data_IF_305215187208
#
_entry.id   IF_305215187208
#
_cell.length_a   1.000
_cell.length_b   1.000
_cell.length_c   1.000
_cell.angle_alpha   90.00
_cell.angle_beta   90.00
_cell.angle_gamma   90.00
#
_symmetry.space_group_name_H-M   'P 1'
#
loop_
_entity.id
_entity.type
_entity.pdbx_description
1 polymer ?
#
# COMPACT_ATOMS: atom_id res chain seq x y z
N UNK A 1 10.22 -12.35 2.25
CA UNK A 1 9.61 -12.18 3.28
C UNK A 1 7.84 -13.12 3.96
N UNK A 2 8.12 -13.96 5.03
CA UNK A 2 6.76 -14.49 4.72
C UNK A 2 5.48 -13.84 5.89
N UNK A 3 5.32 -12.00 5.74
CA UNK A 3 4.33 -11.62 6.39
C UNK A 3 3.10 -12.15 6.80
N UNK A 4 1.96 -11.84 7.27
CA UNK A 4 0.68 -12.14 7.21
C UNK A 4 0.33 -11.43 6.23
N UNK A 5 -0.97 -12.09 5.70
CA UNK A 5 -1.56 -11.14 4.63
C UNK A 5 -2.52 -11.84 4.97
N UNK A 6 -3.41 -10.92 5.73
CA UNK A 6 -4.76 -11.08 6.01
C UNK A 6 -5.41 -10.09 4.82
N UNK A 7 -6.59 -10.74 4.02
CA UNK A 7 -7.42 -10.16 2.85
C UNK A 7 -8.57 -9.54 3.62
N UNK A 8 -8.24 -7.74 3.34
CA UNK A 8 -9.51 -6.59 3.45
C UNK A 8 -10.92 -7.41 3.17
N UNK A 9 -11.35 -6.67 3.38
CA UNK A 9 -13.16 -6.81 2.64
C UNK A 9 -13.52 -5.30 2.08
N UNK A 10 -13.36 -5.39 0.66
CA UNK A 10 -13.71 -4.13 -0.11
C UNK A 10 -15.21 -3.87 0.44
N UNK A 11 -15.44 -2.41 -0.05
CA UNK A 11 -16.89 -1.89 -0.18
C UNK A 11 -16.81 -1.26 -1.61
N UNK A 12 -18.21 -0.49 -1.09
CA UNK A 12 -18.60 0.25 -2.29
C UNK A 12 -17.71 1.59 -2.72
N UNK A 13 -17.26 1.96 -1.69
CA UNK A 13 -16.41 3.23 -1.82
C UNK A 13 -14.85 3.10 -1.95
N UNK A 14 -14.25 1.75 -1.91
CA UNK A 14 -13.04 1.04 -2.24
C UNK A 14 -12.85 0.31 -3.24
N UNK A 15 -13.75 -0.37 -3.63
CA UNK A 15 -13.78 -1.26 -4.54
C UNK A 15 -12.84 -1.25 -6.10
N UNK A 16 -12.90 0.29 -6.40
CA UNK A 16 -11.86 -0.02 -7.30
C UNK A 16 -10.52 -0.43 -7.23
N UNK A 17 -9.95 0.23 -6.42
CA UNK A 17 -8.78 -0.27 -5.57
C UNK A 17 -8.64 -1.54 -5.50
N UNK A 18 -9.51 -2.58 -4.60
CA UNK A 18 -9.19 -3.73 -4.88
C UNK A 18 -9.10 -4.19 -6.22
N UNK A 19 -10.53 -3.97 -7.19
CA UNK A 19 -10.22 -4.82 -8.30
C UNK A 19 -9.21 -4.30 -9.16
N UNK A 20 -8.31 -3.09 -9.28
CA UNK A 20 -7.16 -2.75 -9.43
C UNK A 20 -6.09 -4.05 -9.19
N UNK A 21 -5.68 -3.95 -7.69
CA UNK A 21 -4.85 -5.03 -6.75
C UNK A 21 -5.16 -6.24 -7.97
N UNK A 22 -6.03 -6.80 -8.32
CA UNK A 22 -6.66 -8.34 -8.81
C UNK A 22 -5.43 -8.03 -10.30
N UNK A 23 -5.30 -6.83 -10.87
CA UNK A 23 -4.54 -6.51 -11.75
C UNK A 23 -3.50 -6.40 -12.21
N UNK A 24 -2.81 -5.88 -10.30
CA UNK A 24 -1.33 -5.89 -9.97
C UNK A 24 -1.23 -4.36 -10.02
N UNK A 25 -2.35 -3.87 -9.97
CA UNK A 25 -2.68 -2.03 -10.39
C UNK A 25 -2.76 -1.00 -9.14
N UNK A 26 -1.87 -0.70 -9.33
CA UNK A 26 -2.61 0.62 -8.48
C UNK A 26 -3.44 1.61 -8.83
N UNK A 27 -4.87 1.17 -8.36
CA UNK A 27 -5.61 2.45 -8.56
C UNK A 27 -6.18 3.00 -8.02
N UNK A 28 -5.89 4.64 -7.52
CA UNK A 28 -5.98 5.50 -6.68
C UNK A 28 -7.09 6.53 -6.99
N UNK A 29 -7.83 6.89 -6.34
CA UNK A 29 -8.85 8.04 -6.55
C UNK A 29 -8.35 9.42 -6.20
N UNK A 30 -8.74 10.50 -7.48
CA UNK A 30 -8.30 11.89 -7.60
C UNK A 30 -9.36 12.69 -7.69
N UNK A 31 -9.86 13.92 -6.54
CA UNK A 31 -10.66 15.07 -6.59
C UNK A 31 -10.71 15.37 -7.77
N UNK A 32 -11.64 15.43 -8.54
CA UNK A 32 -11.78 16.18 -9.86
C UNK A 32 -11.49 17.67 -9.87
N UNK A 33 -12.16 18.46 -8.39
CA UNK A 33 -11.76 19.60 -8.34
C UNK A 33 -10.87 20.56 -7.59
N UNK A 34 -10.04 19.45 -6.81
CA UNK A 34 -8.69 20.23 -6.06
C UNK A 34 -7.53 19.38 -6.34
N UNK A 35 -7.83 18.47 -6.88
CA UNK A 35 -6.76 17.56 -8.07
C UNK A 35 -5.76 16.61 -6.74
N UNK A 36 -6.59 16.62 -5.81
CA UNK A 36 -6.03 15.90 -4.32
C UNK A 36 -5.76 14.38 -4.68
N UNK A 37 -4.94 13.47 -4.93
CA UNK A 37 -4.72 12.67 -4.77
C UNK A 37 -4.88 11.99 -3.68
N UNK A 38 -5.95 10.31 -3.28
CA UNK A 38 -6.44 10.19 -2.17
C UNK A 38 -6.08 9.15 -1.56
N UNK A 39 -5.80 8.79 -0.38
CA UNK A 39 -4.98 7.84 0.45
C UNK A 39 -6.00 7.86 1.63
N UNK A 40 -6.26 6.80 2.44
CA UNK A 40 -6.82 5.90 2.15
C UNK A 40 -8.02 6.07 1.08
N UNK A 41 -8.19 4.87 -0.24
CA UNK A 41 -9.05 5.08 -0.90
C UNK A 41 -10.69 5.64 -0.46
N UNK A 42 -11.10 6.21 -0.89
CA UNK A 42 -12.76 7.09 -0.47
C UNK A 42 -13.45 7.85 -1.67
N UNK A 43 -14.38 8.07 -1.47
CA UNK A 43 -15.57 8.72 -2.28
C UNK A 43 -15.33 10.24 -2.42
N UNK A 44 -15.48 11.06 -0.87
CA UNK A 44 -15.12 11.64 -0.74
C UNK A 44 -13.87 12.32 -0.48
N UNK A 45 -13.65 13.96 -0.77
CA UNK A 45 -12.03 14.22 -1.22
C UNK A 45 -12.07 15.13 0.35
N UNK A 46 -10.99 14.80 1.53
CA UNK A 46 -10.69 14.96 2.77
C UNK A 46 -10.20 16.32 2.65
N UNK A 47 -9.69 17.11 1.95
CA UNK A 47 -8.99 18.38 1.41
C UNK A 47 -9.93 19.49 0.92
N UNK A 48 -11.21 19.24 0.08
CA UNK A 48 -12.20 19.70 -0.08
C UNK A 48 -13.48 19.73 -0.16
N UNK A 49 -13.65 18.15 0.60
CA UNK A 49 -15.02 17.71 0.54
C UNK A 49 -15.72 17.50 -0.50
N UNK A 50 -15.25 17.56 -1.68
CA UNK A 50 -16.31 17.09 -3.07
C UNK A 50 -16.25 16.04 -3.05
N UNK A 51 -17.42 15.50 -3.90
CA UNK A 51 -17.58 14.20 -4.39
C UNK A 51 -17.53 13.72 -5.61
N UNK A 52 -16.51 14.68 -6.33
CA UNK A 52 -16.62 14.71 -8.13
C UNK A 52 -15.01 13.79 -7.91
N UNK A 53 -15.30 12.63 -7.59
CA UNK A 53 -13.76 11.72 -7.47
C UNK A 53 -13.70 11.06 -8.75
N UNK A 54 -12.46 11.01 -9.41
CA UNK A 54 -12.37 10.24 -10.65
C UNK A 54 -11.18 8.94 -10.00
N UNK A 55 -11.14 8.01 -10.12
CA UNK A 55 -10.00 6.72 -10.53
C UNK A 55 -8.94 6.61 -11.91
N UNK A 56 -7.57 6.34 -11.23
CA UNK A 56 -6.82 6.59 -12.06
C UNK A 56 -5.64 5.67 -11.62
N UNK A 57 -4.71 4.89 -12.96
CA UNK A 57 -3.61 4.04 -12.32
C UNK A 57 -2.30 5.21 -11.81
N UNK A 58 -2.07 5.08 -10.85
CA UNK A 58 -0.82 5.06 -10.61
C UNK A 58 0.44 4.50 -11.13
N UNK A 59 1.69 4.97 -10.93
CA UNK A 59 2.54 4.55 -11.22
C UNK A 59 3.42 3.53 -10.46
N UNK A 60 2.78 3.32 -9.48
CA UNK A 60 3.25 2.03 -8.37
C UNK A 60 4.48 2.25 -7.82
N UNK A 61 4.86 3.61 -8.08
CA UNK A 61 6.51 3.71 -7.56
C UNK A 61 6.27 4.83 -6.88
N UNK A 62 7.76 4.56 -5.94
CA UNK A 62 7.36 5.82 -4.78
C UNK A 62 8.93 5.98 -3.77
N UNK A 63 8.95 7.02 -2.81
CA UNK A 63 10.58 6.67 -2.16
C UNK A 63 9.88 6.65 -0.95
N UNK A 64 10.77 5.72 0.22
CA UNK A 64 10.62 5.54 1.37
C UNK A 64 10.94 6.79 2.03
N UNK A 65 9.81 7.09 2.82
CA UNK A 65 9.33 8.47 3.39
C UNK A 65 10.00 8.91 5.22
N UNK A 66 9.92 7.19 5.67
CA UNK A 66 10.07 6.83 6.89
C UNK A 66 10.20 5.47 7.02
N UNK A 67 10.74 4.72 7.87
CA UNK A 67 10.73 3.35 8.37
C UNK A 67 11.25 2.82 9.40
N UNK A 68 10.55 2.05 10.04
CA UNK A 68 11.40 1.21 11.56
C UNK A 68 11.51 -0.39 10.99
N UNK A 69 12.46 -0.59 11.68
CA UNK A 69 12.21 -2.04 11.30
C UNK A 69 12.10 -2.88 12.72
N UNK A 70 11.15 -3.66 12.77
CA UNK A 70 10.40 -4.18 14.33
C UNK A 70 10.75 -5.29 14.38
N UNK A 71 10.94 -5.68 15.17
CA UNK A 71 12.26 -6.41 16.26
C UNK A 71 10.99 -7.23 16.77
N UNK A 72 10.34 -7.01 17.42
CA UNK A 72 9.29 -7.68 18.50
C UNK A 72 8.22 -6.79 18.31
N UNK A 73 7.02 -7.90 17.98
CA UNK A 73 5.72 -7.61 18.20
C UNK A 73 5.02 -8.88 18.83
N UNK A 74 3.93 -8.58 19.70
CA UNK A 74 3.08 -9.68 19.97
C UNK A 74 2.26 -10.75 18.74
N UNK A 75 1.38 -11.33 18.74
CA UNK A 75 0.21 -12.54 17.76
C UNK A 75 1.11 -12.91 16.70
N UNK A 76 0.36 -12.73 15.38
CA UNK A 76 1.01 -13.45 14.53
C UNK A 76 2.08 -12.81 13.75
N UNK A 77 2.22 -11.84 13.96
CA UNK A 77 3.15 -11.17 13.24
C UNK A 77 4.77 -11.20 14.30
N UNK A 78 4.73 -12.17 15.05
CA UNK A 78 5.90 -12.47 15.85
C UNK A 78 7.09 -13.38 15.72
N UNK A 79 6.09 -13.63 14.36
CA UNK A 79 7.16 -15.16 13.47
C UNK A 79 7.58 -14.35 12.43
N UNK A 80 7.39 -13.08 11.78
CA UNK A 80 7.96 -12.35 11.10
C UNK A 80 8.74 -11.59 10.88
N UNK A 81 8.96 -11.04 12.55
CA UNK A 81 10.17 -10.23 12.91
C UNK A 81 11.76 -10.93 12.43
N UNK A 82 12.55 -10.16 11.65
CA UNK A 82 12.28 -8.53 11.80
C UNK A 82 12.05 -8.10 10.73
N UNK A 83 10.91 -6.96 10.35
CA UNK A 83 10.46 -6.80 9.21
C UNK A 83 10.26 -5.46 8.92
N UNK A 84 9.86 -4.55 7.92
CA UNK A 84 9.97 -2.82 7.76
C UNK A 84 8.93 -2.44 7.89
N UNK A 85 8.24 -1.74 8.58
CA UNK A 85 7.12 -1.05 8.69
C UNK A 85 7.40 0.64 7.78
N UNK A 86 7.22 1.08 7.13
CA UNK A 86 7.40 2.24 6.33
C UNK A 86 6.16 2.92 5.88
N UNK A 87 6.40 4.44 5.80
CA UNK A 87 5.36 5.12 4.98
C UNK A 87 6.43 5.67 3.74
N UNK A 88 5.80 5.07 2.39
CA UNK A 88 6.00 5.37 1.13
C UNK A 88 5.46 6.47 0.81
N UNK A 89 5.95 7.57 0.48
CA UNK A 89 5.65 8.71 -0.28
C UNK A 89 5.30 8.37 -1.85
N UNK A 90 4.35 8.40 -2.83
CA UNK A 90 4.30 7.67 -3.82
C UNK A 90 4.57 8.75 -4.75
N UNK A 91 4.47 8.75 -6.13
CA UNK A 91 5.15 10.18 -6.96
C UNK A 91 4.00 10.85 -6.89
N UNK A 92 2.88 10.31 -7.11
CA UNK A 92 1.67 11.26 -6.85
C UNK A 92 1.53 11.93 -5.96
N UNK A 93 1.80 11.95 -4.81
CA UNK A 93 1.74 12.70 -3.65
C UNK A 93 1.62 11.89 -2.15
N UNK A 94 0.31 10.97 -2.14
CA UNK A 94 0.33 10.54 -0.64
C UNK A 94 1.06 9.50 -0.05
N UNK A 95 1.29 9.77 1.57
CA UNK A 95 2.14 8.71 1.80
C UNK A 95 1.02 7.33 2.55
N UNK A 96 1.71 6.72 1.84
CA UNK A 96 1.17 4.98 2.19
C UNK A 96 1.76 4.37 3.40
N UNK A 97 0.99 3.77 4.43
CA UNK A 97 1.76 2.96 5.27
C UNK A 97 1.59 1.28 4.67
N UNK A 98 2.63 0.75 4.69
CA UNK A 98 3.17 -0.38 4.28
C UNK A 98 4.14 -1.40 4.51
N UNK A 99 4.47 -2.44 4.46
CA UNK A 99 6.03 -3.24 4.75
C UNK A 99 6.65 -2.94 3.47
N UNK A 100 8.44 -3.17 3.39
CA UNK A 100 9.08 -3.09 2.43
C UNK A 100 9.59 -4.30 2.41
N UNK A 101 9.19 -5.53 0.93
CA UNK A 101 9.68 -6.76 1.22
C UNK A 101 11.01 -6.89 0.49
N UNK A 102 11.21 -7.95 0.48
CA UNK A 102 12.61 -8.14 -0.63
C UNK A 102 13.78 -6.88 -0.58
N UNK A 103 13.94 -6.84 0.80
CA UNK A 103 15.08 -5.95 1.03
C UNK A 103 16.27 -6.11 1.64
N UNK A 104 17.14 -6.04 1.83
CA UNK A 104 18.30 -5.96 2.75
C UNK A 104 18.04 -5.10 3.93
N UNK A 105 17.71 -5.49 4.66
CA UNK A 105 17.83 -4.58 6.11
C UNK A 105 18.18 -3.95 6.36
N UNK A 106 19.90 -4.24 6.41
CA UNK A 106 21.13 -3.78 6.82
C UNK A 106 21.37 -2.49 5.39
N UNK A 107 20.76 -2.30 4.24
CA UNK A 107 20.98 -1.70 3.68
C UNK A 107 19.88 -0.45 3.16
N UNK A 108 19.06 -0.82 4.06
CA UNK A 108 17.10 0.22 3.59
C UNK A 108 17.39 1.68 4.28
N UNK A 109 17.03 2.93 3.62
CA UNK A 109 17.05 4.29 4.12
C UNK A 109 15.95 4.73 3.85
N UNK A 110 15.98 5.59 4.18
CA UNK A 110 14.88 7.05 3.97
C UNK A 110 15.85 7.05 2.50
N UNK A 111 14.43 7.27 1.47
CA UNK A 111 14.88 8.26 0.32
C UNK A 111 15.05 7.22 -0.64
N UNK A 112 14.87 5.89 -0.78
CA UNK A 112 15.04 4.74 -1.56
C UNK A 112 14.07 4.73 -2.36
N UNK A 113 14.29 4.34 -3.62
CA UNK A 113 13.20 4.29 -4.59
C UNK A 113 12.55 2.54 -4.18
N UNK A 114 11.38 2.61 -4.35
CA UNK A 114 10.58 1.54 -4.34
C UNK A 114 9.54 1.44 -5.38
N UNK A 115 9.24 0.52 -5.80
CA UNK A 115 7.78 -0.26 -6.83
C UNK A 115 6.49 -0.92 -5.93
N UNK A 116 5.73 -0.91 -5.90
CA UNK A 116 4.43 -1.59 -5.72
C UNK A 116 4.96 -3.06 -6.00
N UNK A 117 4.44 -4.02 -5.37
CA UNK A 117 4.10 -5.34 -5.40
C UNK A 117 2.64 -6.18 -4.31
N UNK A 118 2.05 -6.59 -5.20
CA UNK A 118 0.70 -7.21 -4.59
C UNK A 118 0.89 -8.67 -4.36
N UNK A 119 1.07 -8.64 -2.90
CA UNK A 119 0.71 -9.97 -2.20
C UNK A 119 -0.60 -11.11 -1.99
N UNK A 120 -0.94 -11.90 -2.26
CA UNK A 120 -1.72 -13.04 -1.91
C UNK A 120 -2.24 -12.45 -1.11
N UNK A 121 -3.29 -12.78 -0.65
CA UNK A 121 -3.99 -12.22 0.69
C UNK A 121 -5.48 -13.63 1.08
N UNK A 122 -5.57 -13.99 2.04
CA UNK A 122 -6.24 -14.84 2.17
C UNK A 122 -7.48 -14.44 3.20
N UNK A 123 -8.74 -14.47 3.47
CA UNK A 123 -9.73 -14.33 4.12
C UNK A 123 -10.08 -14.85 5.62
N UNK A 124 -10.56 -14.65 6.48
CA UNK A 124 -10.90 -15.30 7.73
C UNK A 124 -11.40 -16.64 7.50
N UNK A 125 -11.92 -17.12 6.17
CA UNK A 125 -12.49 -18.48 6.06
C UNK A 125 -11.16 -19.49 5.42
N UNK A 126 -10.09 -18.50 4.80
CA UNK A 126 -8.86 -19.36 3.94
C UNK A 126 -9.08 -19.14 3.07
N UNK A 127 -9.66 -18.58 2.37
CA UNK A 127 -10.13 -18.64 0.91
C UNK A 127 -9.83 -17.17 0.32
N UNK A 128 -8.79 -17.01 -0.73
CA UNK A 128 -8.16 -16.05 -1.47
C UNK A 128 -9.05 -14.66 -1.64
N UNK A 129 -8.77 -13.60 -0.90
CA UNK A 129 -8.90 -12.22 -1.02
C UNK A 129 -8.40 -11.48 -1.78
N UNK A 130 -8.91 -10.37 -2.06
CA UNK A 130 -7.78 -9.05 -2.57
C UNK A 130 -6.67 -9.43 -2.01
N UNK A 131 -5.69 -8.92 -3.36
CA UNK A 131 -3.95 -9.10 -2.57
C UNK A 131 -3.80 -7.86 -2.04
N UNK A 132 -2.86 -7.85 -1.30
CA UNK A 132 -2.20 -6.71 -0.35
C UNK A 132 -1.29 -5.80 -1.30
N UNK A 133 -1.47 -4.52 -1.04
CA UNK A 133 -0.32 -3.57 -1.10
C UNK A 133 1.02 -3.57 -0.49
N UNK A 134 1.93 -3.80 -0.81
CA UNK A 134 3.45 -3.94 -0.65
C UNK A 134 4.29 -3.32 -1.34
N UNK A 135 5.65 -2.69 -0.94
CA UNK A 135 6.36 -2.25 -1.67
C UNK A 135 7.78 -3.23 -1.82
N UNK A 136 8.57 -2.95 -2.61
CA UNK A 136 10.27 -3.59 -2.60
C UNK A 136 10.93 -2.64 -3.31
N UNK A 137 12.56 -2.26 -3.06
CA UNK A 137 13.00 -1.59 -3.78
C UNK A 137 13.58 -2.00 -5.27
N UNK A 138 13.47 -1.02 -5.74
CA UNK A 138 13.69 -0.91 -7.42
C UNK A 138 14.90 -1.27 -7.74
N UNK A 139 14.68 -2.33 -8.67
CA UNK A 139 16.06 -2.68 -9.15
C UNK A 139 16.56 -1.56 -10.08
N UNK A 140 18.39 -0.94 -9.49
CA UNK A 140 18.85 0.25 -10.30
C UNK A 140 19.64 -0.03 -10.94
#
# INVERSE_FOLDING_TARGET
>A
MNLPSNAAQPNLENSPFFEGALQEKLVLPKCKKCEFVIWFPREICPECGSQNVDWFEASGTGSIYSFTITRRIPGSWSKATPFVLAYVELDEGPRVMTNIVDCDLTQIRIGDRVEKVFEEAVDRAGENGPPLLRFRPTKS
#
